data_IF_687748290101
#
_entry.id   IF_687748290101
#
_cell.length_a   1.000
_cell.length_b   1.000
_cell.length_c   1.000
_cell.angle_alpha   90.00
_cell.angle_beta   90.00
_cell.angle_gamma   90.00
#
_symmetry.space_group_name_H-M   'P 1'
#
loop_
_entity.id
_entity.type
_entity.pdbx_description
1 polymer ?
#
# COMPACT_ATOMS: atom_id res chain seq x y z
N UNK A 1 -22.20 -9.54 -1.28
CA UNK A 1 -21.38 -8.78 -0.45
C UNK A 1 -19.78 -8.61 -1.70
N UNK A 2 -19.59 -7.58 -2.12
CA UNK A 2 -18.32 -7.16 -2.30
C UNK A 2 -17.10 -7.78 -1.68
N UNK A 3 -15.79 -8.04 -2.61
CA UNK A 3 -14.68 -7.75 -2.12
C UNK A 3 -14.25 -7.31 -1.16
N UNK A 4 -14.43 -5.66 -1.39
CA UNK A 4 -14.09 -4.52 -0.70
C UNK A 4 -14.81 -4.66 0.85
N UNK A 5 -15.85 -4.50 0.60
CA UNK A 5 -17.05 -4.81 1.92
C UNK A 5 -16.19 -5.80 2.88
N UNK A 6 -16.27 -7.25 2.16
CA UNK A 6 -15.26 -8.13 3.20
C UNK A 6 -13.67 -7.41 3.99
N UNK A 7 -13.21 -6.99 2.85
CA UNK A 7 -11.77 -6.52 3.58
C UNK A 7 -12.48 -5.25 4.71
N UNK A 8 -13.13 -4.63 4.38
CA UNK A 8 -13.18 -3.94 5.67
C UNK A 8 -13.75 -4.13 7.32
N UNK A 9 -14.22 -5.39 6.59
CA UNK A 9 -14.57 -6.33 8.05
C UNK A 9 -13.22 -6.36 9.17
N UNK A 10 -12.16 -6.30 8.19
CA UNK A 10 -10.62 -6.87 8.83
C UNK A 10 -10.22 -5.84 9.84
N UNK A 11 -10.76 -4.85 9.25
CA UNK A 11 -10.56 -3.42 9.97
C UNK A 11 -10.37 -3.50 11.87
N UNK A 12 -9.40 -2.90 12.33
CA UNK A 12 -9.61 -3.52 13.82
C UNK A 12 -8.57 -2.11 14.20
N UNK A 13 -8.97 -1.02 14.63
CA UNK A 13 -10.00 -0.31 14.67
C UNK A 13 -10.50 0.00 13.36
N UNK A 14 -12.10 -0.57 13.73
CA UNK A 14 -12.97 -0.16 12.50
C UNK A 14 -12.97 1.62 11.52
N UNK A 15 -13.67 1.32 10.49
CA UNK A 15 -13.70 2.38 9.47
C UNK A 15 -14.00 3.56 10.08
N UNK A 16 -15.06 3.44 10.51
CA UNK A 16 -15.77 4.72 11.22
C UNK A 16 -14.87 5.32 12.22
N UNK A 17 -14.14 4.51 13.18
CA UNK A 17 -13.12 5.40 13.91
C UNK A 17 -11.96 5.73 12.92
N UNK A 18 -11.34 5.45 12.26
CA UNK A 18 -10.53 5.85 11.50
C UNK A 18 -10.78 6.85 10.75
N UNK A 19 -11.79 6.88 10.06
CA UNK A 19 -12.10 8.24 9.31
C UNK A 19 -12.40 9.66 10.27
N UNK A 20 -12.57 9.55 11.68
CA UNK A 20 -13.17 10.07 12.74
C UNK A 20 -12.24 10.25 13.33
N UNK A 21 -11.19 9.83 13.89
CA UNK A 21 -9.58 9.96 14.51
C UNK A 21 -8.35 9.93 14.24
N UNK A 22 -8.68 9.50 12.81
CA UNK A 22 -7.28 9.96 12.24
C UNK A 22 -7.00 10.38 11.00
N UNK A 23 -7.80 9.92 10.07
CA UNK A 23 -7.70 10.60 8.46
C UNK A 23 -8.08 12.00 8.49
N UNK A 24 -8.40 12.80 9.37
CA UNK A 24 -8.80 14.21 9.72
C UNK A 24 -7.23 14.47 10.59
N UNK A 25 -6.40 14.04 10.89
CA UNK A 25 -5.38 14.49 11.88
C UNK A 25 -4.73 16.02 11.51
N UNK A 26 -4.58 16.37 11.81
CA UNK A 26 -3.25 17.22 11.36
C UNK A 26 -1.88 16.84 11.87
N UNK A 27 -1.28 17.65 10.88
CA UNK A 27 0.64 17.36 10.67
C UNK A 27 0.62 18.24 11.33
N UNK A 28 1.12 18.24 12.55
CA UNK A 28 2.07 19.02 13.76
C UNK A 28 3.66 19.13 13.46
N UNK A 29 4.58 20.27 13.84
CA UNK A 29 6.14 19.86 13.77
C UNK A 29 6.42 18.43 14.25
N UNK A 30 5.96 17.91 15.30
CA UNK A 30 6.98 16.94 15.69
C UNK A 30 6.09 15.58 14.85
N UNK A 31 5.18 15.55 14.55
CA UNK A 31 4.67 14.46 13.23
C UNK A 31 5.43 14.51 11.76
N UNK A 32 5.78 16.23 11.99
CA UNK A 32 6.31 16.48 9.99
C UNK A 32 7.56 15.70 10.49
N UNK A 33 7.97 16.33 11.15
CA UNK A 33 9.96 15.44 11.50
C UNK A 33 9.87 14.01 11.66
N UNK A 34 9.13 13.23 12.37
CA UNK A 34 8.50 11.80 12.03
C UNK A 34 8.89 11.45 10.43
N UNK A 35 7.70 11.98 9.71
CA UNK A 35 7.69 11.49 8.97
C UNK A 35 8.59 11.61 7.87
N UNK A 36 9.38 12.78 7.60
CA UNK A 36 10.52 12.50 7.15
C UNK A 36 11.53 12.13 7.32
N UNK A 37 11.84 11.91 8.63
CA UNK A 37 12.95 10.87 8.75
C UNK A 37 12.21 9.27 8.69
N UNK A 38 11.33 9.10 8.51
CA UNK A 38 10.98 7.81 8.03
C UNK A 38 11.16 7.64 6.43
N UNK A 39 11.10 8.68 5.43
CA UNK A 39 10.88 9.08 4.05
C UNK A 39 12.15 8.78 4.02
N UNK A 40 13.60 9.51 4.84
CA UNK A 40 14.25 9.40 4.58
C UNK A 40 15.40 8.00 4.53
N UNK A 41 14.88 7.28 5.76
CA UNK A 41 15.09 6.23 6.13
C UNK A 41 14.80 5.08 5.31
N UNK A 42 12.90 5.21 4.73
CA UNK A 42 12.50 4.49 4.09
C UNK A 42 13.46 4.41 2.20
N UNK A 43 13.85 6.07 1.93
CA UNK A 43 14.69 5.99 1.04
C UNK A 43 15.94 5.47 0.48
N UNK A 44 16.94 5.22 1.48
CA UNK A 44 18.17 4.47 1.83
C UNK A 44 18.19 4.04 2.34
N UNK A 45 17.08 2.83 3.24
CA UNK A 45 17.36 1.51 3.06
C UNK A 45 16.73 0.77 2.64
N UNK A 46 15.38 1.26 2.73
CA UNK A 46 13.80 0.02 2.38
C UNK A 46 13.48 0.29 0.82
N UNK A 47 13.65 1.37 -0.30
CA UNK A 47 13.36 1.64 -1.39
C UNK A 47 13.72 0.82 -2.30
N UNK A 48 12.77 -0.12 -3.06
CA UNK A 48 13.70 -0.55 -4.24
C UNK A 48 14.77 0.04 -4.73
N UNK A 49 15.04 1.14 -4.99
CA UNK A 49 15.55 1.79 -5.99
C UNK A 49 16.92 2.32 -5.45
N UNK A 50 17.03 1.95 -4.19
CA UNK A 50 18.35 2.56 -3.37
C UNK A 50 19.48 1.96 -3.97
N UNK A 51 20.27 2.54 -4.57
CA UNK A 51 21.77 2.08 -4.44
C UNK A 51 23.00 1.43 -4.00
N UNK A 52 22.69 1.46 -2.44
CA UNK A 52 22.73 1.01 -1.39
C UNK A 52 22.58 -0.42 -1.00
N UNK A 53 21.35 -0.71 -1.21
CA UNK A 53 20.62 -2.35 -1.40
C UNK A 53 20.56 -2.56 -2.72
N UNK A 54 21.70 -3.01 -3.16
CA UNK A 54 21.87 -4.24 -4.62
C UNK A 54 20.63 -5.34 -4.40
N UNK A 55 20.94 -5.91 -3.35
CA UNK A 55 20.15 -6.79 -2.54
C UNK A 55 18.77 -6.14 -2.30
N UNK A 56 17.39 -6.09 -2.83
CA UNK A 56 16.23 -5.09 -2.60
C UNK A 56 16.00 -6.44 -1.24
N UNK A 57 15.80 -5.95 0.04
CA UNK A 57 15.14 -6.51 1.04
C UNK A 57 14.01 -6.89 0.72
N UNK A 58 14.15 -8.67 0.53
CA UNK A 58 13.46 -9.09 0.04
C UNK A 58 11.80 -9.42 0.97
N UNK A 59 10.68 -9.40 0.82
CA UNK A 59 9.69 -9.38 1.37
C UNK A 59 9.94 -9.86 2.66
N UNK A 60 10.49 -11.20 2.21
CA UNK A 60 10.68 -12.29 3.62
C UNK A 60 11.78 -11.52 4.91
N UNK A 61 12.70 -10.55 4.72
CA UNK A 61 13.22 -9.90 5.44
C UNK A 61 12.70 -8.74 6.19
N UNK A 62 11.26 -8.39 5.45
CA UNK A 62 10.19 -7.15 6.07
C UNK A 62 9.51 -8.39 7.02
N UNK A 63 9.22 -9.38 6.50
CA UNK A 63 8.25 -10.28 7.13
C UNK A 63 9.36 -10.52 8.85
N UNK A 64 10.46 -10.56 8.85
CA UNK A 64 11.71 -11.05 9.84
C UNK A 64 11.41 -10.14 10.56
N UNK A 65 11.68 -8.66 10.18
CA UNK A 65 11.83 -7.92 11.07
C UNK A 65 10.13 -7.23 11.85
N UNK A 66 9.70 -7.74 11.56
CA UNK A 66 7.98 -6.97 12.16
C UNK A 66 7.63 -8.62 12.67
N UNK A 67 8.45 -9.64 12.81
CA UNK A 67 8.28 -10.65 13.40
C UNK A 67 7.06 -11.83 13.12
N UNK A 68 6.96 -11.72 11.33
CA UNK A 68 5.53 -12.46 11.09
C UNK A 68 5.73 -13.39 10.62
N UNK A 69 5.50 -14.63 11.29
CA UNK A 69 6.01 -15.63 10.98
C UNK A 69 4.74 -16.91 9.81
N UNK A 70 3.58 -16.44 10.06
CA UNK A 70 2.51 -16.84 9.38
C UNK A 70 2.25 -15.96 8.45
N UNK A 71 1.80 -17.46 7.12
CA UNK A 71 1.57 -16.82 5.92
C UNK A 71 -0.06 -15.83 5.90
N UNK A 72 -1.21 -16.55 7.17
CA UNK A 72 -2.31 -15.69 7.39
C UNK A 72 -2.22 -14.46 7.78
N UNK A 73 -1.40 -14.45 8.72
CA UNK A 73 -1.13 -13.19 9.11
C UNK A 73 -0.24 -11.47 8.28
N UNK A 74 0.42 -12.16 7.35
CA UNK A 74 0.92 -11.71 5.83
C UNK A 74 -0.14 -11.51 5.06
N UNK A 75 -1.16 -12.02 5.09
CA UNK A 75 -2.15 -11.95 4.01
C UNK A 75 -3.25 -10.86 4.50
N UNK A 76 -3.33 -11.16 6.01
CA UNK A 76 -4.22 -10.08 6.63
C UNK A 76 -3.76 -8.67 6.46
N UNK A 77 -2.12 -8.67 6.79
CA UNK A 77 -1.96 -7.35 7.01
C UNK A 77 -2.05 -6.48 5.16
N UNK A 78 -1.68 -7.60 4.55
CA UNK A 78 -1.75 -6.71 2.74
C UNK A 78 -3.46 -6.25 3.02
N UNK A 79 -4.21 -6.75 3.25
CA UNK A 79 -5.83 -6.55 3.17
C UNK A 79 -6.29 -5.47 3.89
N UNK A 80 -5.62 -5.17 4.90
CA UNK A 80 -5.67 -4.02 6.27
C UNK A 80 -5.12 -2.88 5.32
N UNK A 81 -3.67 -3.06 4.50
CA UNK A 81 -3.29 -2.20 4.35
C UNK A 81 -3.63 -1.60 2.83
N UNK A 82 -4.62 -2.61 1.83
CA UNK A 82 -5.13 -2.41 0.82
C UNK A 82 -6.33 -1.45 1.29
N UNK A 83 -7.02 -1.78 2.20
CA UNK A 83 -8.22 -1.18 2.64
C UNK A 83 -8.07 0.14 3.16
N UNK A 84 -7.00 0.00 3.81
CA UNK A 84 -7.08 1.64 3.97
C UNK A 84 -6.50 2.95 3.66
N UNK A 85 -5.92 2.65 2.68
CA UNK A 85 -5.79 3.27 1.38
C UNK A 85 -6.54 3.28 0.53
N UNK A 86 -7.76 2.33 0.16
CA UNK A 86 -8.21 2.67 -0.91
C UNK A 86 -9.43 3.79 -0.29
N UNK A 87 -9.95 3.18 1.56
CA UNK A 87 -11.22 3.99 2.05
C UNK A 87 -10.30 4.85 2.39
N UNK A 88 -9.25 5.30 2.85
CA UNK A 88 -8.60 6.71 2.70
C UNK A 88 -9.01 7.74 1.42
N UNK A 89 -8.54 7.51 0.25
CA UNK A 89 -8.53 8.28 -1.19
C UNK A 89 -9.91 8.57 -1.67
N UNK A 90 -10.79 7.80 -1.19
CA UNK A 90 -12.20 7.46 -1.52
C UNK A 90 -12.85 8.70 -0.80
N UNK A 91 -12.48 8.77 0.79
CA UNK A 91 -12.79 10.01 1.66
C UNK A 91 -12.49 10.91 1.32
N UNK A 92 -11.28 11.10 1.13
CA UNK A 92 -10.95 12.60 0.54
C UNK A 92 -10.59 12.88 -0.97
N UNK A 93 -11.38 12.03 -1.63
CA UNK A 93 -11.45 12.28 -2.97
C UNK A 93 -10.56 12.33 -3.90
N UNK A 94 -9.24 12.07 -3.37
CA UNK A 94 -8.01 11.98 -4.12
C UNK A 94 -7.44 11.25 -4.78
N UNK A 95 -6.58 11.35 -6.01
CA UNK A 95 -5.87 10.00 -7.17
C UNK A 95 -5.79 9.03 -6.19
N UNK A 96 -5.58 7.93 -6.34
CA UNK A 96 -4.92 6.61 -6.02
C UNK A 96 -3.48 7.09 -6.24
N UNK A 97 -2.63 6.66 -4.99
CA UNK A 97 -1.31 6.95 -4.62
C UNK A 97 -0.29 5.79 -5.64
N UNK A 98 0.64 6.51 -6.72
CA UNK A 98 1.11 5.66 -7.72
C UNK A 98 2.87 5.88 -7.09
N UNK A 99 3.24 6.57 -6.25
CA UNK A 99 4.24 6.45 -5.90
C UNK A 99 4.47 7.19 -4.99
N UNK A 100 4.98 6.57 -3.30
CA UNK A 100 4.47 7.14 -2.23
C UNK A 100 5.59 8.26 -2.15
N UNK A 101 6.71 8.42 -2.78
CA UNK A 101 7.80 9.63 -2.55
C UNK A 101 7.46 10.96 -3.59
N UNK A 102 6.20 10.78 -3.93
CA UNK A 102 5.78 12.22 -4.56
C UNK A 102 3.92 12.26 -3.70
N UNK A 103 3.85 11.50 -2.87
CA UNK A 103 2.65 11.20 -2.06
C UNK A 103 3.01 12.60 -1.06
N UNK A 104 2.41 13.76 -0.29
CA UNK A 104 2.51 15.06 0.35
C UNK A 104 2.54 13.88 1.61
N UNK A 105 3.31 15.07 2.47
CA UNK A 105 3.77 14.27 4.18
C UNK A 105 2.54 14.13 5.11
N UNK A 106 1.67 15.09 4.57
CA UNK A 106 0.17 14.89 5.22
C UNK A 106 -0.54 13.54 5.22
N UNK A 107 -0.41 12.91 3.65
CA UNK A 107 -1.58 12.72 3.32
C UNK A 107 -0.77 11.11 4.22
N UNK A 108 0.74 10.96 3.62
CA UNK A 108 1.23 9.84 4.06
C UNK A 108 1.37 9.72 5.06
N UNK A 109 1.13 10.37 6.38
CA UNK A 109 1.55 10.44 7.28
C UNK A 109 -0.20 9.60 7.93
N UNK A 110 -1.50 10.38 7.76
CA UNK A 110 -2.59 9.49 8.16
C UNK A 110 -2.71 8.25 7.67
N UNK A 111 -2.40 7.85 6.44
CA UNK A 111 -2.83 6.77 6.30
C UNK A 111 -1.45 5.66 6.48
N UNK A 112 -0.24 5.93 6.79
CA UNK A 112 1.08 4.94 7.64
C UNK A 112 0.14 5.13 9.22
N UNK A 113 -0.26 6.14 9.99
CA UNK A 113 -0.57 6.13 11.34
C UNK A 113 -2.09 5.46 11.31
N UNK A 114 -3.11 5.03 10.54
CA UNK A 114 -4.00 4.34 10.52
C UNK A 114 -3.58 3.02 9.89
N UNK A 115 -2.62 2.81 9.51
CA UNK A 115 -2.00 0.91 9.25
C UNK A 115 -1.71 0.62 10.56
N UNK A 116 -1.25 1.60 11.30
CA UNK A 116 -0.27 1.65 12.54
C UNK A 116 -1.13 1.13 13.81
N UNK A 117 -2.43 1.69 13.39
CA UNK A 117 -3.47 2.00 14.81
C UNK A 117 -3.97 0.56 14.86
N UNK A 118 -3.80 -0.49 13.58
CA UNK A 118 -4.42 -1.34 13.59
C UNK A 118 -3.78 -2.61 14.55
N UNK A 119 -4.98 -3.19 15.22
CA UNK A 119 -4.60 -4.15 16.33
C UNK A 119 -4.00 -4.68 15.96
N UNK A 120 -4.22 -5.82 14.36
CA UNK A 120 -2.78 -6.74 13.84
C UNK A 120 -1.73 -6.28 13.71
N UNK A 121 -1.71 -5.06 13.58
CA UNK A 121 -0.38 -4.55 13.58
C UNK A 121 0.45 -4.02 14.94
N UNK A 122 -0.41 -3.64 15.91
CA UNK A 122 -0.02 -3.56 17.19
C UNK A 122 0.47 -4.51 17.89
N UNK A 123 -0.17 -5.75 17.73
CA UNK A 123 0.33 -6.93 18.12
C UNK A 123 1.29 -8.10 17.39
N UNK A 124 2.13 -7.56 16.97
CA UNK A 124 3.31 -7.49 16.31
C UNK A 124 4.15 -8.02 17.28
N UNK A 125 4.57 -8.88 17.11
CA UNK A 125 6.22 -9.64 18.18
C UNK A 125 7.40 -8.54 17.78
N UNK A 126 7.80 -7.55 16.78
CA UNK A 126 8.36 -6.82 16.65
C UNK A 126 8.06 -5.61 15.82
N UNK A 127 8.69 -4.12 16.64
CA UNK A 127 7.85 -2.98 15.74
C UNK A 127 9.72 -2.41 15.91
N UNK A 128 10.13 -2.53 14.71
CA UNK A 128 11.79 -1.90 14.52
C UNK A 128 11.17 -0.27 14.37
N UNK A 129 12.51 0.21 14.65
CA UNK A 129 12.58 1.86 14.48
C UNK A 129 13.26 2.09 13.37
N UNK A 130 12.88 3.24 12.48
CA UNK A 130 11.70 4.05 12.45
C UNK A 130 10.13 3.12 11.63
N UNK A 131 9.38 2.38 12.66
CA UNK A 131 8.27 1.70 12.14
C UNK A 131 7.50 1.97 11.00
N UNK A 132 6.96 3.73 10.73
CA UNK A 132 6.38 4.12 10.09
C UNK A 132 7.25 3.93 8.37
N UNK A 133 8.48 3.71 8.78
CA UNK A 133 9.51 3.61 7.06
C UNK A 133 9.16 2.17 6.70
N UNK A 134 8.82 1.30 7.64
CA UNK A 134 8.43 -0.30 7.54
C UNK A 134 7.25 -0.34 6.64
N UNK A 135 6.11 0.63 7.47
CA UNK A 135 4.57 0.66 6.88
C UNK A 135 4.65 1.52 5.88
N UNK A 136 5.50 2.25 5.17
CA UNK A 136 5.33 2.79 4.15
C UNK A 136 5.65 2.03 2.83
N UNK A 137 6.85 0.53 3.23
CA UNK A 137 7.79 -0.32 2.36
C UNK A 137 6.71 -1.51 2.39
N UNK A 138 5.19 -1.20 3.37
CA UNK A 138 4.32 -2.04 2.92
C UNK A 138 2.74 -1.86 1.87
N UNK A 139 3.30 -0.03 2.25
CA UNK A 139 2.10 0.55 1.34
C UNK A 139 2.53 0.59 -0.53
N UNK A 140 3.80 0.86 0.03
CA UNK A 140 4.33 1.01 -1.84
C UNK A 140 3.95 -0.65 -2.56
N UNK A 141 4.95 -1.75 -1.30
CA UNK A 141 4.44 -3.15 -2.18
C UNK A 141 2.87 -3.07 -2.74
N UNK A 142 1.97 -2.56 -1.65
CA UNK A 142 0.47 -2.72 -2.32
C UNK A 142 0.29 -1.67 -3.34
N UNK A 143 1.22 -0.42 -3.34
CA UNK A 143 0.81 0.46 -4.96
C UNK A 143 1.61 -0.33 -6.29
N UNK A 144 2.47 -0.94 -5.96
CA UNK A 144 3.67 -1.46 -7.16
C UNK A 144 2.69 -2.54 -7.49
N UNK A 145 2.31 -3.33 -6.83
CA UNK A 145 1.75 -4.21 -6.92
C UNK A 145 0.59 -4.49 -7.99
N UNK A 146 -0.54 -3.01 -7.60
CA UNK A 146 -1.52 -2.93 -8.36
C UNK A 146 -1.20 -2.05 -9.65
N UNK A 147 0.14 -1.24 -10.07
CA UNK A 147 0.44 -1.22 -10.92
C UNK A 147 0.60 -2.08 -12.02
N UNK A 148 1.33 -2.96 -11.81
CA UNK A 148 1.40 -3.87 -12.14
C UNK A 148 -0.03 -4.87 -12.94
N UNK A 149 -0.39 -5.04 -12.13
CA UNK A 149 -1.84 -5.66 -12.52
C UNK A 149 -2.58 -5.05 -13.30
N UNK A 150 -2.38 -3.48 -13.30
CA UNK A 150 -3.35 -2.61 -13.96
C UNK A 150 -2.87 -2.82 -15.29
N UNK A 151 -1.12 -2.40 -15.62
CA UNK A 151 -0.81 -2.63 -17.28
C UNK A 151 -0.83 -4.42 -17.29
N UNK A 152 -1.25 -4.98 -16.73
CA UNK A 152 -1.24 -6.87 -17.54
C UNK A 152 -2.47 -7.04 -18.10
N UNK A 153 -3.90 -5.62 -17.61
CA UNK A 153 -5.27 -5.94 -18.14
C UNK A 153 -5.01 -5.57 -19.47
N UNK A 154 -4.47 -3.38 -19.30
CA UNK A 154 -4.44 -3.41 -20.56
C UNK A 154 -3.31 -3.63 -21.72
N UNK A 155 -2.08 -4.35 -21.51
CA UNK A 155 -2.19 -5.50 -21.83
C UNK A 155 -3.08 -6.63 -22.99
N UNK A 156 -3.17 -7.07 -21.68
CA UNK A 156 -4.54 -8.70 -22.43
C UNK A 156 -5.29 -7.57 -23.56
N UNK A 157 -6.03 -6.66 -22.83
CA UNK A 157 -6.71 -5.52 -23.85
C UNK A 157 -6.61 -5.02 -24.93
N UNK A 158 -5.26 -4.85 -25.05
CA UNK A 158 -4.63 -4.68 -26.49
C UNK A 158 -4.41 -6.21 -27.40
N UNK A 159 -3.65 -6.85 -27.00
CA UNK A 159 -3.60 -8.23 -27.80
C UNK A 159 -5.26 -9.18 -27.82
N UNK A 160 -6.26 -8.72 -27.57
CA UNK A 160 -7.64 -9.25 -27.29
C UNK A 160 -8.32 -8.14 -28.62
N UNK A 161 -7.82 -6.61 -28.81
CA UNK A 161 -8.33 -6.01 -29.61
C UNK A 161 -7.24 -6.32 -30.94
N UNK A 162 -6.05 -7.04 -31.26
CA UNK A 162 -5.28 -7.42 -31.94
C UNK A 162 -6.06 -8.64 -32.67
N UNK A 163 -6.22 -9.51 -32.26
CA UNK A 163 -6.69 -10.50 -32.04
C UNK A 163 -8.27 -10.59 -32.84
N UNK A 164 -9.06 -9.46 -32.45
CA UNK A 164 -10.49 -9.07 -33.11
C UNK A 164 -10.13 -8.28 -34.31
N UNK A 165 -9.62 -7.89 -35.27
CA UNK A 165 -9.11 -7.59 -36.24
C UNK A 165 -8.54 -8.29 -37.33
N UNK A 166 -8.03 -9.07 -37.05
CA UNK A 166 -7.83 -10.05 -37.84
C UNK A 166 -8.83 -11.24 -38.70
N UNK A 167 -10.24 -11.04 -38.46
CA UNK A 167 -11.37 -11.80 -38.62
C UNK A 167 -11.99 -11.61 -39.43
N UNK A 168 -12.20 -10.27 -40.10
CA UNK A 168 -13.17 -9.70 -40.69
C UNK A 168 -12.43 -9.34 -42.48
N UNK A 169 -12.01 -10.30 -42.54
CA UNK A 169 -11.25 -10.50 -44.20
C UNK A 169 -11.05 -11.71 -44.75
N UNK A 170 -11.97 -12.51 -44.91
CA UNK A 170 -12.35 -13.57 -45.43
C UNK A 170 -13.72 -14.08 -45.97
N UNK A 171 -14.76 -13.64 -46.86
CA UNK A 171 -15.70 -13.84 -47.19
C UNK A 171 -16.08 -12.74 -48.30
N UNK A 172 -15.93 -12.99 -49.18
CA UNK A 172 -16.58 -12.51 -50.93
C UNK A 172 -15.86 -12.62 -52.05
N UNK A 173 -16.44 -14.37 -52.50
CA UNK A 173 -17.14 -14.74 -53.53
C UNK A 173 -15.91 -14.94 -54.52
#
# INVERSE_FOLDING_TARGET
MSTRERRKELLSPKLEYLQTNIFHQPLDAEKRQMVADSVEYYTNNLSPKSKLNKSQAPIKVIQELLGIRETSTWKRIRYIVQSIHEEYIDFHNIPRFTNITLVSQLHLFRVCDAILSQDTLKDLPQHPEPIMAYVMRLLCNHIDGTSKTSCAKKRASKSAAISAQGLESSNEI
#
